data_IF_378920691144
#
_entry.id   IF_378920691144
#
_cell.length_a   1.000
_cell.length_b   1.000
_cell.length_c   1.000
_cell.angle_alpha   90.00
_cell.angle_beta   90.00
_cell.angle_gamma   90.00
#
_symmetry.space_group_name_H-M   'P 1'
#
loop_
_entity.id
_entity.type
_entity.pdbx_description
1 polymer ?
#
# COMPACT_ATOMS: atom_id res chain seq x y z
N UNK A 1 -28.84 -36.56 4.53
CA UNK A 1 -28.07 -35.03 5.63
C UNK A 1 -26.71 -34.76 4.54
N UNK A 2 -27.02 -33.80 4.20
CA UNK A 2 -25.69 -32.60 3.67
C UNK A 2 -24.85 -32.62 4.30
N UNK A 3 -23.56 -33.13 4.63
CA UNK A 3 -22.97 -32.87 5.66
C UNK A 3 -22.15 -31.20 5.03
N UNK A 4 -22.38 -30.25 5.62
CA UNK A 4 -21.72 -28.66 5.59
C UNK A 4 -20.27 -28.93 6.22
N UNK A 5 -19.49 -29.11 4.91
CA UNK A 5 -18.20 -29.18 4.63
C UNK A 5 -17.89 -27.77 5.28
N UNK A 6 -17.46 -27.48 6.14
CA UNK A 6 -16.81 -25.98 6.95
C UNK A 6 -16.04 -25.35 6.19
N UNK A 7 -15.91 -24.01 5.44
CA UNK A 7 -15.10 -23.43 5.01
C UNK A 7 -14.15 -23.40 5.94
N UNK A 8 -12.64 -23.57 5.43
CA UNK A 8 -11.95 -22.92 6.61
C UNK A 8 -11.44 -21.85 7.17
N UNK A 9 -11.51 -21.28 8.09
CA UNK A 9 -11.91 -19.79 8.78
C UNK A 9 -10.77 -19.37 8.50
N UNK A 10 -10.48 -18.29 7.93
CA UNK A 10 -9.56 -17.19 7.84
C UNK A 10 -8.81 -17.21 9.10
N UNK A 11 -7.35 -17.65 9.37
CA UNK A 11 -6.94 -17.27 10.88
C UNK A 11 -7.08 -15.85 11.12
N UNK A 12 -7.09 -15.77 12.42
CA UNK A 12 -7.52 -14.41 13.39
C UNK A 12 -6.57 -13.64 12.66
N UNK A 13 -5.01 -13.70 12.86
CA UNK A 13 -3.82 -12.96 12.54
C UNK A 13 -3.65 -12.43 10.96
N UNK A 14 -4.42 -13.41 10.24
CA UNK A 14 -4.20 -13.00 8.78
C UNK A 14 -5.36 -11.99 8.46
N UNK A 15 -6.84 -12.18 8.83
CA UNK A 15 -7.54 -11.15 9.42
C UNK A 15 -6.95 -9.70 9.52
N UNK A 16 -6.49 -10.20 10.45
CA UNK A 16 -6.01 -9.17 10.83
C UNK A 16 -4.76 -7.82 10.43
N UNK A 17 -3.74 -8.61 9.87
CA UNK A 17 -2.97 -8.39 9.13
C UNK A 17 -3.34 -7.41 7.74
N UNK A 18 -4.74 -7.89 6.98
CA UNK A 18 -5.27 -7.51 5.99
C UNK A 18 -6.09 -6.20 6.43
N UNK A 19 -6.89 -5.96 7.39
CA UNK A 19 -7.04 -4.70 7.64
C UNK A 19 -6.31 -3.63 8.44
N UNK A 20 -5.07 -4.12 9.01
CA UNK A 20 -3.97 -3.37 9.36
C UNK A 20 -3.09 -2.82 8.10
N UNK A 21 -2.90 -3.39 7.10
CA UNK A 21 -2.51 -3.00 5.82
C UNK A 21 -3.77 -2.43 4.81
N UNK A 22 -4.96 -2.89 4.89
CA UNK A 22 -6.02 -1.95 4.12
C UNK A 22 -5.73 -0.36 4.82
N UNK A 23 -5.51 -0.04 5.98
CA UNK A 23 -5.94 1.14 6.55
C UNK A 23 -4.19 1.46 6.40
N UNK A 24 -3.21 1.55 6.36
CA UNK A 24 -2.08 1.75 6.23
C UNK A 24 -2.13 1.94 4.51
N UNK A 25 -2.59 1.44 3.77
CA UNK A 25 -2.60 1.82 2.55
C UNK A 25 -3.03 3.06 2.03
N UNK A 26 -4.28 3.53 2.96
CA UNK A 26 -5.05 4.86 2.95
C UNK A 26 -4.61 5.78 3.07
N UNK A 27 -4.02 5.76 4.69
CA UNK A 27 -3.16 6.77 4.89
C UNK A 27 -2.20 6.89 4.33
N UNK A 28 -1.23 5.96 3.87
CA UNK A 28 0.03 6.32 2.89
C UNK A 28 -0.25 6.40 1.43
N UNK A 29 -1.31 6.06 0.98
CA UNK A 29 -1.82 6.34 -0.63
C UNK A 29 -1.90 8.04 -0.44
N UNK A 30 -2.88 8.12 0.62
CA UNK A 30 -3.05 9.94 0.53
C UNK A 30 -1.74 10.85 1.12
N UNK A 31 -0.80 10.60 1.64
CA UNK A 31 0.11 11.00 1.47
C UNK A 31 1.18 11.30 0.35
N UNK A 32 1.02 10.28 -0.49
CA UNK A 32 1.43 9.90 -1.42
C UNK A 32 0.78 10.57 -2.65
N UNK A 33 -0.52 11.15 -2.78
CA UNK A 33 -1.10 12.02 -3.66
C UNK A 33 -0.48 13.34 -3.76
N UNK A 34 -1.15 13.95 -2.04
CA UNK A 34 -0.35 15.37 -1.73
C UNK A 34 0.74 15.59 -1.99
N UNK A 35 2.11 14.88 -1.61
CA UNK A 35 3.59 14.94 -1.76
C UNK A 35 3.86 15.20 -3.32
N UNK A 36 3.65 13.69 -3.53
CA UNK A 36 3.70 13.91 -5.66
C UNK A 36 2.70 14.29 -6.31
N UNK A 37 2.02 14.86 -6.07
CA UNK A 37 0.55 15.38 -7.00
C UNK A 37 0.38 16.53 -7.04
N UNK A 38 0.35 16.79 -5.43
CA UNK A 38 -0.10 18.66 -4.76
C UNK A 38 1.21 19.35 -4.78
N UNK A 39 2.41 18.99 -4.00
CA UNK A 39 2.89 19.84 -3.51
C UNK A 39 4.03 20.05 -4.77
N UNK A 40 4.43 19.01 -5.81
CA UNK A 40 5.50 19.18 -6.76
C UNK A 40 4.41 20.31 -7.84
N UNK A 41 5.06 20.87 -8.49
CA UNK A 41 4.81 22.36 -9.09
C UNK A 41 4.75 21.67 -10.22
N UNK A 42 3.65 21.50 -10.79
CA UNK A 42 3.23 20.93 -12.51
C UNK A 42 3.33 19.75 -11.99
N UNK A 43 3.38 18.85 -10.90
CA UNK A 43 3.65 17.30 -11.39
C UNK A 43 5.13 16.82 -11.34
N UNK A 44 5.58 15.85 -11.01
CA UNK A 44 6.66 14.91 -11.45
C UNK A 44 6.66 14.10 -12.81
N UNK A 45 7.00 15.35 -13.78
CA UNK A 45 6.89 14.97 -15.30
C UNK A 45 8.18 14.26 -16.04
N UNK A 46 8.85 14.82 -15.32
CA UNK A 46 10.58 14.08 -16.18
C UNK A 46 11.36 13.05 -15.13
N UNK A 47 12.08 12.39 -15.44
CA UNK A 47 13.26 11.68 -15.20
C UNK A 47 13.85 12.60 -14.52
N UNK A 48 14.39 13.84 -14.43
CA UNK A 48 15.18 15.26 -13.55
C UNK A 48 13.88 15.22 -12.46
N UNK A 49 12.91 15.26 -12.63
CA UNK A 49 12.65 15.77 -11.42
C UNK A 49 12.36 14.31 -10.50
N UNK A 50 11.98 13.09 -10.91
CA UNK A 50 11.77 12.34 -9.90
C UNK A 50 12.76 11.97 -9.42
N UNK A 51 14.30 12.19 -9.98
CA UNK A 51 16.09 11.54 -9.32
C UNK A 51 15.69 12.65 -8.00
N UNK A 52 15.39 14.04 -8.55
CA UNK A 52 15.71 15.08 -7.43
C UNK A 52 14.87 15.09 -6.26
N UNK A 53 13.30 14.58 -6.73
CA UNK A 53 12.29 14.33 -5.78
C UNK A 53 12.99 12.87 -4.82
N UNK A 54 13.49 12.03 -5.37
CA UNK A 54 13.96 10.72 -4.75
C UNK A 54 15.61 10.59 -4.06
N UNK A 55 16.16 12.26 -4.53
CA UNK A 55 17.39 12.46 -3.38
C UNK A 55 16.81 12.91 -1.50
N UNK A 56 16.03 12.74 -1.55
CA UNK A 56 15.20 13.23 0.18
C UNK A 56 14.93 11.53 0.48
N UNK A 57 15.51 11.02 1.19
CA UNK A 57 15.39 9.65 1.35
C UNK A 57 14.13 9.38 2.59
N UNK A 58 13.33 10.35 2.45
CA UNK A 58 11.98 9.57 3.74
C UNK A 58 11.15 9.35 2.26
N UNK A 59 11.57 9.83 1.04
CA UNK A 59 10.30 9.21 -0.37
C UNK A 59 10.22 8.24 -0.57
N UNK A 60 11.80 7.44 -0.94
CA UNK A 60 12.12 6.21 -1.59
C UNK A 60 11.09 5.08 -0.30
N UNK A 61 11.57 5.56 0.99
CA UNK A 61 11.09 5.30 2.07
C UNK A 61 9.78 4.74 2.40
N UNK A 62 9.07 5.78 2.01
CA UNK A 62 7.65 5.85 2.05
C UNK A 62 6.77 4.93 1.24
N UNK A 63 7.82 5.11 0.39
CA UNK A 63 7.41 4.41 -1.45
C UNK A 63 7.50 2.65 -1.11
N UNK A 64 8.53 2.38 -1.09
CA UNK A 64 8.98 0.99 -0.51
C UNK A 64 7.96 0.36 0.66
N UNK A 65 7.30 1.24 1.47
CA UNK A 65 6.16 0.68 2.99
C UNK A 65 5.00 0.38 1.74
N UNK A 66 4.74 1.64 0.91
CA UNK A 66 3.41 1.49 0.74
C UNK A 66 3.37 -0.20 -0.55
N UNK A 67 4.28 -0.07 -1.15
CA UNK A 67 4.57 -1.22 -2.16
C UNK A 67 4.56 -2.61 -1.86
N UNK A 68 5.09 -2.42 -0.57
CA UNK A 68 4.95 -4.03 0.51
C UNK A 68 3.48 -3.95 0.62
N UNK A 69 2.78 -3.04 1.64
CA UNK A 69 1.60 -3.04 1.85
C UNK A 69 0.22 -2.97 1.03
N UNK A 70 0.46 -2.75 -0.32
CA UNK A 70 0.04 -2.85 -1.48
C UNK A 70 0.02 -4.25 -1.88
N UNK A 71 0.73 -4.69 -2.55
CA UNK A 71 1.46 -6.33 -2.71
C UNK A 71 1.06 -7.40 -1.59
N UNK A 72 1.02 -6.90 -0.46
CA UNK A 72 1.06 -8.04 0.85
C UNK A 72 -0.48 -7.85 0.97
N UNK A 73 -1.46 -6.67 1.03
CA UNK A 73 -2.92 -6.80 0.98
C UNK A 73 -3.42 -6.97 -0.32
N UNK A 74 -2.97 -7.22 -1.21
CA UNK A 74 -3.82 -7.51 -2.77
C UNK A 74 -3.80 -9.33 -2.69
N UNK A 75 -2.24 -9.78 -2.22
CA UNK A 75 -2.16 -11.38 -1.88
C UNK A 75 -2.95 -11.99 -1.03
N UNK A 76 -3.27 -11.12 0.07
CA UNK A 76 -3.98 -11.46 1.15
C UNK A 76 -5.70 -11.34 0.75
N UNK A 77 -5.92 -10.95 -0.33
CA UNK A 77 -7.57 -10.65 -0.31
C UNK A 77 -7.65 -11.62 -1.66
N UNK A 78 -6.45 -12.04 -2.50
CA UNK A 78 -7.25 -12.99 -3.48
C UNK A 78 -7.00 -14.25 -2.68
N UNK A 79 -6.23 -14.72 -2.20
CA UNK A 79 -6.57 -15.92 -1.18
C UNK A 79 -7.81 -16.54 -0.60
#
# INVERSE_FOLDING_TARGET
MVSSTQKPQEGAWLWLLKIVAGLLIIVIMGIHFVVNHLVAPGGLLTYTDVLAYYQNPIIPIMEILFLVFVVTHALLGIR
#
